data_IF_144348914904
#
_entry.id   IF_144348914904
#
_cell.length_a   1.000
_cell.length_b   1.000
_cell.length_c   1.000
_cell.angle_alpha   90.00
_cell.angle_beta   90.00
_cell.angle_gamma   90.00
#
_symmetry.space_group_name_H-M   'P 1'
#
loop_
_entity.id
_entity.type
_entity.pdbx_description
1 polymer ?
#
# COMPACT_ATOMS: atom_id res chain seq x y z
N UNK A 1 8.80 2.35 -40.52
CA UNK A 1 9.12 3.05 -39.19
C UNK A 1 7.73 3.62 -38.86
N UNK A 2 6.67 2.61 -38.69
CA UNK A 2 5.09 2.69 -37.29
C UNK A 2 5.08 2.20 -36.55
N UNK A 3 5.67 0.87 -36.09
CA UNK A 3 5.46 -0.19 -35.51
C UNK A 3 6.24 -0.27 -34.40
N UNK A 4 7.31 0.32 -34.18
CA UNK A 4 7.84 0.20 -33.05
C UNK A 4 7.78 1.22 -31.88
N UNK A 5 6.67 2.71 -32.16
CA UNK A 5 6.03 2.96 -31.47
C UNK A 5 5.14 1.92 -30.27
N UNK A 6 4.35 1.30 -30.90
CA UNK A 6 3.40 0.29 -30.35
C UNK A 6 4.15 -0.19 -29.21
N UNK A 7 5.01 -0.94 -29.23
CA UNK A 7 5.45 -2.25 -28.38
C UNK A 7 6.24 -0.95 -27.11
N UNK A 8 6.38 -0.22 -27.63
CA UNK A 8 7.07 0.79 -26.23
C UNK A 8 6.00 1.11 -25.16
N UNK A 9 4.85 1.07 -26.04
CA UNK A 9 3.78 1.58 -24.84
C UNK A 9 3.18 0.73 -23.86
N UNK A 10 3.24 -0.46 -24.48
CA UNK A 10 2.74 -2.12 -23.76
C UNK A 10 3.99 -2.42 -22.68
N UNK A 11 5.08 -1.61 -22.97
CA UNK A 11 6.35 -1.82 -21.45
C UNK A 11 5.78 -1.20 -20.01
N UNK A 12 4.96 0.07 -20.49
CA UNK A 12 4.65 1.25 -19.30
C UNK A 12 3.28 0.48 -18.72
N UNK A 13 3.04 -0.80 -19.43
CA UNK A 13 1.63 -1.44 -18.55
C UNK A 13 1.75 -2.71 -17.75
N UNK A 14 2.76 -3.14 -17.17
CA UNK A 14 2.91 -4.18 -16.31
C UNK A 14 3.38 -3.08 -15.02
N UNK A 15 2.65 -2.19 -14.33
CA UNK A 15 2.86 -1.65 -13.01
C UNK A 15 2.08 -3.15 -12.28
N UNK A 16 2.87 -3.59 -10.90
CA UNK A 16 2.36 -4.66 -10.26
C UNK A 16 0.78 -3.60 -9.80
N UNK A 17 -0.34 -4.65 -9.91
CA UNK A 17 -1.70 -3.79 -9.37
C UNK A 17 -2.24 -4.20 -7.87
N UNK A 18 -1.34 -3.38 -7.43
CA UNK A 18 -1.98 -3.53 -5.80
C UNK A 18 -1.74 -2.06 -5.83
N UNK A 19 -2.36 -1.04 -6.68
CA UNK A 19 -1.95 0.35 -6.85
C UNK A 19 -2.54 1.15 -5.60
N UNK A 20 -3.08 0.37 -4.52
CA UNK A 20 -3.22 1.85 -3.39
C UNK A 20 -2.51 1.15 -2.12
N UNK A 21 -2.11 0.27 -1.67
CA UNK A 21 -1.20 -0.86 -1.23
C UNK A 21 0.57 -0.86 -1.33
N UNK A 22 0.44 -0.93 -2.84
CA UNK A 22 2.27 -1.16 -3.60
C UNK A 22 2.74 -2.24 -3.35
N UNK A 23 1.86 -3.29 -2.82
CA UNK A 23 2.77 -4.75 -2.55
C UNK A 23 3.53 -5.49 -3.87
N UNK A 24 4.36 -5.65 -3.71
CA UNK A 24 5.27 -6.12 -4.80
C UNK A 24 6.18 -5.05 -5.38
N UNK A 25 5.75 -3.87 -5.08
CA UNK A 25 6.64 -2.68 -5.68
C UNK A 25 8.26 -2.60 -5.07
N UNK A 26 8.77 -2.32 -5.89
CA UNK A 26 10.14 -1.97 -4.94
C UNK A 26 10.13 -0.43 -4.42
N UNK A 27 11.22 -0.40 -3.42
CA UNK A 27 11.10 0.98 -2.60
C UNK A 27 11.77 2.02 -3.26
N UNK A 28 12.06 1.76 -4.44
CA UNK A 28 12.58 2.54 -5.65
C UNK A 28 11.04 3.40 -6.18
N UNK A 29 10.90 2.15 -7.19
CA UNK A 29 8.78 2.95 -7.13
C UNK A 29 8.53 3.88 -6.92
N UNK A 30 8.44 3.16 -5.45
CA UNK A 30 7.01 4.15 -4.30
C UNK A 30 7.92 5.07 -4.15
N UNK A 31 9.24 5.58 -3.98
CA UNK A 31 9.87 6.89 -3.34
C UNK A 31 9.80 7.77 -5.13
N UNK A 32 10.00 7.04 -6.20
CA UNK A 32 9.64 7.75 -7.46
C UNK A 32 8.21 8.44 -7.62
N UNK A 33 7.27 7.65 -6.75
CA UNK A 33 5.71 7.58 -7.31
C UNK A 33 5.21 9.40 -6.19
N UNK A 34 5.71 9.29 -4.76
CA UNK A 34 5.69 9.97 -3.66
C UNK A 34 7.05 11.07 -4.06
N UNK A 35 7.84 11.48 -4.89
CA UNK A 35 8.61 12.49 -4.94
C UNK A 35 8.63 13.67 -4.90
N UNK A 36 6.99 14.09 -4.46
CA UNK A 36 6.42 15.53 -4.48
C UNK A 36 6.62 15.78 -2.95
N UNK A 37 7.09 17.36 -3.09
CA UNK A 37 7.54 17.86 -1.78
C UNK A 37 6.03 17.57 -0.98
N UNK A 38 4.39 17.57 -0.97
CA UNK A 38 3.78 17.29 -0.62
C UNK A 38 3.37 16.11 0.39
N UNK A 39 4.48 14.91 -0.30
CA UNK A 39 4.20 13.96 0.51
C UNK A 39 5.57 13.89 1.45
N UNK A 40 5.01 13.73 2.85
CA UNK A 40 6.46 13.78 4.24
C UNK A 40 7.57 12.70 3.85
N UNK A 41 7.52 12.22 2.93
CA UNK A 41 8.12 10.99 2.87
C UNK A 41 9.71 10.78 3.84
N UNK A 42 9.75 9.77 4.75
CA UNK A 42 10.89 9.44 5.37
C UNK A 42 11.05 7.96 5.13
N UNK A 43 12.61 7.84 5.53
CA UNK A 43 13.00 6.33 5.21
C UNK A 43 13.28 5.93 6.60
N UNK A 44 13.70 4.53 7.02
CA UNK A 44 14.17 3.68 8.26
C UNK A 44 14.24 2.92 8.40
N UNK A 45 15.34 2.41 9.08
CA UNK A 45 15.35 0.72 9.64
C UNK A 45 15.00 0.36 10.76
N UNK A 46 13.67 -0.21 11.26
CA UNK A 46 13.40 -0.96 12.43
C UNK A 46 14.42 -1.51 13.29
N UNK A 47 14.30 -1.81 14.69
CA UNK A 47 15.52 -2.29 15.09
C UNK A 47 15.37 -3.93 14.92
N UNK A 48 14.46 -4.96 14.25
CA UNK A 48 14.71 -5.69 13.83
C UNK A 48 14.67 -5.81 12.65
N UNK A 49 15.95 -4.80 11.56
CA UNK A 49 16.51 -4.65 10.37
C UNK A 49 15.81 -4.27 9.57
N UNK A 50 14.31 -4.61 9.42
CA UNK A 50 13.59 -4.14 8.39
C UNK A 50 13.40 -2.65 8.08
N UNK A 51 13.62 -2.65 6.62
CA UNK A 51 13.19 -1.02 6.06
C UNK A 51 12.04 -1.17 5.73
N UNK A 52 11.70 0.70 6.22
CA UNK A 52 10.47 0.93 6.04
C UNK A 52 10.30 2.17 5.17
N UNK A 53 9.40 2.42 4.56
CA UNK A 53 9.26 3.84 3.81
C UNK A 53 7.53 4.79 4.35
N UNK A 54 8.04 5.84 5.13
CA UNK A 54 6.69 6.29 5.71
C UNK A 54 6.61 7.71 5.32
N UNK A 55 5.55 7.33 4.82
CA UNK A 55 4.26 8.75 4.49
C UNK A 55 3.14 9.38 4.88
N UNK A 56 2.62 10.23 5.18
CA UNK A 56 1.63 11.09 5.19
C UNK A 56 0.45 11.81 4.14
N UNK A 57 -0.26 10.91 3.86
CA UNK A 57 -1.36 11.67 2.99
C UNK A 57 -2.69 12.25 3.82
N UNK A 58 -2.94 13.12 3.95
CA UNK A 58 -4.04 14.01 4.67
C UNK A 58 -4.35 13.39 6.05
N UNK A 59 -5.22 12.63 6.05
CA UNK A 59 -5.65 12.22 7.28
C UNK A 59 -5.17 10.70 7.66
N UNK A 60 -4.07 10.04 7.28
CA UNK A 60 -3.70 8.89 7.38
C UNK A 60 -2.25 8.76 7.19
N UNK A 61 -1.44 8.08 7.82
CA UNK A 61 -0.17 8.06 7.85
C UNK A 61 0.05 6.14 7.47
N UNK A 62 0.99 6.26 6.62
CA UNK A 62 1.10 4.86 5.74
C UNK A 62 2.69 4.29 5.85
N UNK A 63 3.05 3.56 5.79
CA UNK A 63 4.15 2.70 6.04
C UNK A 63 4.34 1.12 5.55
N UNK A 64 5.57 1.20 4.34
CA UNK A 64 5.63 0.03 3.73
C UNK A 64 6.76 -0.44 4.11
N UNK A 65 6.34 -1.27 4.43
CA UNK A 65 7.03 -2.56 4.98
C UNK A 65 8.45 -3.61 3.93
N UNK A 66 9.12 -3.42 3.41
CA UNK A 66 10.28 -4.39 2.89
C UNK A 66 11.12 -5.98 3.31
N UNK A 67 11.19 -6.39 2.31
CA UNK A 67 12.16 -7.64 2.31
C UNK A 67 13.43 -7.41 1.90
N UNK A 68 14.18 -8.21 2.07
CA UNK A 68 15.45 -7.94 1.78
C UNK A 68 16.01 -6.95 0.78
N UNK A 69 14.72 -7.81 -0.23
CA UNK A 69 15.29 -7.67 -1.99
C UNK A 69 14.69 -6.01 -2.08
N UNK A 70 14.38 -5.54 -0.70
CA UNK A 70 13.76 -3.84 -0.97
C UNK A 70 12.22 -3.89 -2.07
N UNK A 71 11.15 -5.29 -1.99
CA UNK A 71 10.31 -5.27 -2.14
C UNK A 71 9.21 -5.03 -1.09
N UNK A 72 8.13 -4.33 -1.44
CA UNK A 72 7.23 -3.82 -0.33
C UNK A 72 6.56 -5.64 -0.06
N UNK A 73 6.38 -5.74 0.99
CA UNK A 73 5.52 -7.09 1.30
C UNK A 73 4.27 -6.73 2.44
N UNK A 74 4.15 -5.83 3.16
CA UNK A 74 3.47 -5.25 3.44
C UNK A 74 3.13 -3.68 3.55
N UNK A 75 1.91 -3.04 3.81
CA UNK A 75 1.31 -1.57 4.15
C UNK A 75 0.44 -1.53 5.22
N UNK A 76 0.92 -0.77 5.88
CA UNK A 76 0.40 -0.54 6.95
C UNK A 76 -0.76 0.82 7.10
N UNK A 77 -1.62 0.93 7.60
CA UNK A 77 -2.30 2.37 7.20
C UNK A 77 -2.93 3.20 8.13
N UNK A 78 -2.38 3.62 9.03
CA UNK A 78 -2.58 4.37 10.34
C UNK A 78 -3.72 5.87 10.24
N UNK A 79 -5.09 5.55 10.50
CA UNK A 79 -5.71 6.60 10.26
C UNK A 79 -5.61 7.48 11.58
N UNK A 80 -5.68 8.77 11.42
CA UNK A 80 -5.38 9.95 12.39
C UNK A 80 -6.58 9.89 13.53
N UNK A 81 -7.66 9.84 13.48
CA UNK A 81 -8.75 9.78 13.59
C UNK A 81 -10.30 8.77 13.57
N UNK A 82 -10.83 8.72 14.41
CA UNK A 82 -11.93 8.09 13.90
C UNK A 82 -13.03 8.23 13.21
N UNK A 83 -12.85 9.42 12.32
CA UNK A 83 -13.25 10.09 11.14
C UNK A 83 -12.63 9.68 10.06
N UNK A 84 -11.54 9.34 9.76
CA UNK A 84 -10.70 8.78 8.83
C UNK A 84 -10.85 7.47 8.92
N UNK A 85 -10.79 6.60 10.39
CA UNK A 85 -11.20 5.19 10.36
C UNK A 85 -12.27 4.58 9.77
N UNK A 86 -13.32 5.65 10.30
CA UNK A 86 -14.88 5.12 9.74
C UNK A 86 -14.28 5.68 8.10
N UNK A 87 -14.63 6.60 7.36
CA UNK A 87 -14.08 6.78 6.14
C UNK A 87 -13.25 5.68 5.39
N UNK A 88 -12.54 4.96 5.63
CA UNK A 88 -11.17 3.96 5.17
C UNK A 88 -12.41 2.69 5.62
N UNK A 89 -12.85 2.33 6.31
CA UNK A 89 -14.39 1.16 6.41
C UNK A 89 -14.99 1.44 5.55
N UNK A 90 -15.52 2.37 5.56
CA UNK A 90 -16.58 2.67 4.50
C UNK A 90 -16.27 2.05 2.66
N UNK A 91 -15.02 2.91 2.59
CA UNK A 91 -14.24 3.12 1.43
C UNK A 91 -14.02 1.41 1.28
N UNK A 92 -13.62 0.50 2.02
CA UNK A 92 -13.26 -0.89 1.63
C UNK A 92 -14.38 -1.36 1.94
N UNK A 93 -15.84 -1.32 2.42
CA UNK A 93 -17.16 -2.04 2.21
C UNK A 93 -17.22 -2.15 0.50
N UNK A 94 -17.16 -0.56 0.14
CA UNK A 94 -17.72 -0.04 -1.04
C UNK A 94 -16.79 -0.77 -2.53
N UNK A 95 -15.43 -0.92 -1.73
CA UNK A 95 -14.63 -1.39 -2.63
C UNK A 95 -14.03 -2.68 -2.92
N UNK A 96 -13.86 -3.70 -1.74
CA UNK A 96 -13.58 -4.92 -1.99
C UNK A 96 -14.70 -5.96 -0.98
N UNK A 97 -14.28 -7.55 -0.80
CA UNK A 97 -14.74 -8.04 -0.55
C UNK A 97 -14.78 -8.53 1.18
N UNK A 98 -16.44 -8.09 1.79
CA UNK A 98 -16.15 -8.48 3.24
C UNK A 98 -15.87 -9.88 3.70
N UNK A 99 -14.59 -10.29 4.44
CA UNK A 99 -14.97 -11.18 5.04
C UNK A 99 -15.12 -11.63 6.53
N UNK A 100 -14.56 -10.10 7.06
CA UNK A 100 -15.64 -10.04 8.60
C UNK A 100 -15.62 -8.98 9.03
N UNK A 101 -16.02 -8.53 10.19
CA UNK A 101 -16.14 -7.07 10.87
C UNK A 101 -14.39 -6.64 10.49
N UNK A 102 -13.52 -7.05 10.53
CA UNK A 102 -12.02 -6.41 10.53
C UNK A 102 -11.45 -7.10 9.48
N UNK A 103 -11.47 -7.67 8.29
CA UNK A 103 -11.33 -8.01 7.28
C UNK A 103 -11.88 -7.84 5.90
N UNK A 104 -11.19 -7.86 4.87
CA UNK A 104 -11.44 -7.62 3.34
C UNK A 104 -10.29 -8.82 2.59
N UNK A 105 -11.21 -8.72 1.67
CA UNK A 105 -9.78 -9.16 0.20
C UNK A 105 -10.47 -8.31 -0.61
N UNK A 106 -9.03 -7.76 -1.54
CA UNK A 106 -8.88 -6.90 -2.41
C UNK A 106 -8.69 -7.94 -3.51
N UNK A 107 -9.39 -7.47 -4.96
CA UNK A 107 -9.03 -8.72 -6.26
C UNK A 107 -8.71 -7.45 -7.33
N UNK A 108 -6.92 -7.71 -7.69
CA UNK A 108 -6.90 -7.14 -8.98
C UNK A 108 -5.91 -7.78 -9.72
N UNK A 109 -5.74 -7.66 -11.50
CA UNK A 109 -4.98 -8.31 -12.16
C UNK A 109 -3.88 -8.74 -11.69
N UNK A 110 -3.34 -8.15 -10.72
CA UNK A 110 -2.10 -8.09 -9.61
C UNK A 110 -1.82 -9.28 -9.04
N UNK A 111 -3.13 -9.54 -8.39
CA UNK A 111 -2.86 -11.13 -7.43
C UNK A 111 -4.41 -10.59 -6.52
N UNK A 112 -4.36 -11.28 -5.23
CA UNK A 112 -5.03 -10.85 -3.48
C UNK A 112 -4.67 -10.07 -3.12
N UNK A 113 -4.99 -9.24 -2.21
CA UNK A 113 -4.32 -8.40 -1.07
C UNK A 113 -5.32 -8.80 -0.17
N UNK A 114 -5.06 -9.07 1.38
CA UNK A 114 -5.49 -8.88 2.43
C UNK A 114 -5.86 -7.95 2.85
N UNK A 115 -6.46 -7.29 3.74
CA UNK A 115 -6.31 -6.26 4.69
C UNK A 115 -7.28 -6.36 5.88
N UNK A 116 -6.58 -5.85 7.08
CA UNK A 116 -7.03 -6.51 8.12
C UNK A 116 -6.88 -5.28 9.27
N UNK A 117 -8.29 -4.96 9.68
CA UNK A 117 -7.73 -3.79 10.90
C UNK A 117 -7.52 -4.35 11.87
N UNK A 118 -6.44 -4.04 12.34
CA UNK A 118 -5.77 -4.34 13.64
C UNK A 118 -5.88 -3.58 15.03
N UNK A 119 -6.39 -3.22 15.94
CA UNK A 119 -6.94 -2.84 16.91
C UNK A 119 -6.09 -2.89 18.23
N UNK A 120 -5.16 -1.98 18.68
CA UNK A 120 -3.83 -2.31 19.65
C UNK A 120 -4.35 -1.35 20.68
N UNK A 121 -3.61 -1.25 22.06
CA UNK A 121 -4.17 -0.56 23.35
C UNK A 121 -3.92 1.26 22.99
N UNK A 122 -3.14 1.71 22.36
CA UNK A 122 -2.46 2.61 21.83
C UNK A 122 -3.21 3.21 20.56
N UNK A 123 -3.92 2.45 19.31
CA UNK A 123 -4.99 2.87 18.08
C UNK A 123 -5.18 1.60 17.57
N UNK A 124 -5.42 2.16 16.18
CA UNK A 124 -5.64 0.81 15.01
C UNK A 124 -5.26 1.61 14.24
N UNK A 125 -5.06 0.17 13.01
CA UNK A 125 -4.24 0.46 11.69
C UNK A 125 -4.67 -0.78 10.87
N UNK A 126 -4.98 -0.58 9.53
CA UNK A 126 -4.86 -1.75 8.65
C UNK A 126 -3.58 -1.94 8.00
N UNK A 127 -3.51 -3.38 8.27
CA UNK A 127 -2.49 -4.01 7.39
C UNK A 127 -2.97 -4.64 6.24
N UNK A 128 -2.08 -4.26 5.62
CA UNK A 128 -2.37 -5.07 3.89
C UNK A 128 -1.32 -6.02 3.68
N UNK A 129 -1.40 -7.21 3.09
CA UNK A 129 -0.56 -8.32 2.79
C UNK A 129 -0.97 -8.83 1.30
N UNK A 130 -0.01 -10.03 1.02
CA UNK A 130 -0.49 -10.30 0.17
C UNK A 130 -1.06 -11.51 0.11
N UNK A 131 -2.19 -11.99 -0.60
CA UNK A 131 -3.08 -12.66 -0.07
C UNK A 131 -2.86 -14.23 -0.99
N UNK A 132 -3.01 -15.34 -0.30
CA UNK A 132 -3.09 -16.55 -0.87
C UNK A 132 -4.01 -16.97 -1.79
#
# INVERSE_FOLDING_TARGET
MKQILFVLLCWFGLQPAFGQARLGSSAQDIRSEFSSPEYELESEYTENGAYVIKLTIGRYSVAHLFNNDRICVATLVFPESQGALNALVEQYNDQYVIVSPTEWKMYSKGGIANVRLIIEEDGYYFAWTSGD
#
